data_IF_708276180917
#
_entry.id   IF_708276180917
#
_cell.length_a   1.000
_cell.length_b   1.000
_cell.length_c   1.000
_cell.angle_alpha   90.00
_cell.angle_beta   90.00
_cell.angle_gamma   90.00
#
_symmetry.space_group_name_H-M   'P 1'
#
loop_
_entity.id
_entity.type
_entity.pdbx_description
1 polymer ?
#
# COMPACT_ATOMS: atom_id res chain seq x y z
N UNK A 1 -17.74 -2.71 -14.81
CA UNK A 1 -17.51 -0.86 -14.50
C UNK A 1 -15.78 -0.71 -13.70
N UNK A 2 -15.69 -1.82 -12.78
CA UNK A 2 -14.14 -1.64 -12.14
C UNK A 2 -13.05 -1.38 -12.94
N UNK A 3 -12.91 -2.51 -13.63
CA UNK A 3 -11.41 -2.34 -14.70
C UNK A 3 -11.70 -1.45 -15.69
N UNK A 4 -12.60 -0.35 -16.10
CA UNK A 4 -12.38 0.61 -16.64
C UNK A 4 -11.77 2.04 -15.76
N UNK A 5 -12.18 1.61 -14.80
CA UNK A 5 -11.70 2.62 -13.65
C UNK A 5 -10.09 2.58 -13.36
N UNK A 6 -9.61 1.59 -13.18
CA UNK A 6 -8.33 0.65 -13.48
C UNK A 6 -7.62 1.10 -14.44
N UNK A 7 -8.04 0.84 -15.82
CA UNK A 7 -7.38 1.07 -16.96
C UNK A 7 -7.45 2.14 -16.80
N UNK A 8 -8.41 3.08 -16.68
CA UNK A 8 -8.13 4.84 -16.66
C UNK A 8 -7.02 5.18 -16.06
N UNK A 9 -6.47 5.02 -14.60
CA UNK A 9 -6.11 5.41 -13.44
C UNK A 9 -4.90 5.30 -13.82
N UNK A 10 -4.35 3.57 -14.68
CA UNK A 10 -3.24 3.28 -15.36
C UNK A 10 -2.51 4.27 -16.07
N UNK A 11 -3.34 4.70 -17.07
CA UNK A 11 -3.03 4.89 -18.47
C UNK A 11 -2.84 6.42 -17.92
N UNK A 12 -3.34 6.96 -17.19
CA UNK A 12 -3.99 8.39 -16.81
C UNK A 12 -2.34 9.12 -15.69
N UNK A 13 -1.90 7.57 -14.96
CA UNK A 13 -0.01 7.75 -14.35
C UNK A 13 0.92 8.05 -15.40
N UNK A 14 0.27 7.11 -16.46
CA UNK A 14 1.87 7.01 -17.95
C UNK A 14 2.03 8.12 -18.66
N UNK A 15 0.67 8.42 -18.44
CA UNK A 15 -0.06 10.06 -19.14
C UNK A 15 0.65 10.95 -19.06
N UNK A 16 0.59 11.20 -17.45
CA UNK A 16 1.20 12.10 -16.49
C UNK A 16 2.50 11.91 -16.09
N UNK A 17 3.12 10.55 -16.17
CA UNK A 17 4.56 10.67 -16.01
C UNK A 17 5.13 11.04 -17.20
N UNK A 18 4.55 10.65 -18.66
CA UNK A 18 5.48 10.69 -19.85
C UNK A 18 5.32 12.35 -19.59
N UNK A 19 4.46 13.53 -20.07
CA UNK A 19 4.51 14.34 -19.60
C UNK A 19 5.08 15.28 -19.14
N UNK A 20 5.38 14.96 -17.47
CA UNK A 20 6.28 15.49 -16.89
C UNK A 20 7.57 14.88 -17.03
N UNK A 21 8.36 13.73 -17.15
CA UNK A 21 9.16 13.79 -17.98
C UNK A 21 9.92 14.24 -18.73
N UNK A 22 8.75 14.34 -20.13
CA UNK A 22 9.45 15.08 -21.39
C UNK A 22 9.34 16.39 -21.15
N UNK A 23 9.00 17.38 -20.20
CA UNK A 23 9.13 18.75 -19.78
C UNK A 23 9.94 18.44 -18.79
N UNK A 24 10.54 18.03 -18.14
CA UNK A 24 11.52 17.72 -17.29
C UNK A 24 13.43 17.65 -18.25
N UNK A 25 13.05 17.18 -19.40
CA UNK A 25 14.12 16.32 -20.30
C UNK A 25 14.29 18.09 -21.21
N UNK A 26 12.91 18.56 -21.76
CA UNK A 26 12.81 19.40 -22.74
C UNK A 26 13.53 20.97 -21.73
N UNK A 27 13.17 21.48 -20.72
CA UNK A 27 13.62 22.13 -19.78
C UNK A 27 15.49 22.15 -19.60
N UNK A 28 15.88 20.65 -19.72
CA UNK A 28 17.17 20.25 -19.00
C UNK A 28 17.40 20.44 -17.60
N UNK A 29 16.27 20.14 -16.76
CA UNK A 29 16.31 20.56 -15.24
C UNK A 29 17.64 20.04 -14.43
N UNK A 30 17.91 18.57 -14.66
CA UNK A 30 19.08 18.21 -14.30
C UNK A 30 20.53 18.72 -14.99
N UNK A 31 20.47 19.37 -15.76
CA UNK A 31 21.74 20.04 -16.69
C UNK A 31 22.52 18.61 -17.13
N UNK A 32 22.03 17.52 -17.52
CA UNK A 32 22.63 16.18 -18.00
C UNK A 32 24.18 16.24 -18.83
N UNK A 33 23.80 17.03 -19.65
CA UNK A 33 25.09 17.64 -20.83
C UNK A 33 25.91 18.39 -19.70
N UNK A 34 25.81 19.38 -19.15
CA UNK A 34 26.68 20.05 -18.24
C UNK A 34 27.45 19.49 -17.26
N UNK A 35 28.57 20.07 -17.18
CA UNK A 35 29.81 19.37 -15.93
C UNK A 35 29.53 20.84 -15.03
N UNK A 36 29.11 20.44 -13.82
CA UNK A 36 29.13 21.68 -12.61
C UNK A 36 30.18 22.09 -12.05
N UNK A 37 30.91 23.39 -12.14
CA UNK A 37 32.45 23.42 -11.98
C UNK A 37 32.37 23.38 -10.16
N UNK A 38 33.57 22.91 -9.55
CA UNK A 38 34.14 22.16 -8.57
C UNK A 38 35.83 22.34 -8.63
N UNK A 39 35.94 22.68 -6.85
CA UNK A 39 37.38 22.71 -6.48
C UNK A 39 37.61 21.55 -5.78
N UNK A 40 38.29 20.82 -6.09
CA UNK A 40 38.70 19.45 -5.39
C UNK A 40 39.77 19.88 -4.23
N UNK A 41 39.86 19.45 -2.70
CA UNK A 41 40.91 20.07 -1.89
C UNK A 41 41.59 18.17 -1.52
N UNK A 42 42.41 18.00 -1.90
CA UNK A 42 43.45 16.77 -1.14
C UNK A 42 43.98 17.17 0.28
N UNK A 43 43.18 16.62 1.14
CA UNK A 43 43.55 16.74 2.47
C UNK A 43 45.21 16.16 2.56
N UNK A 44 45.66 15.10 2.24
CA UNK A 44 46.96 14.55 1.87
C UNK A 44 48.06 14.95 0.22
N UNK A 45 47.64 15.96 -0.33
CA UNK A 45 47.86 16.24 -1.16
C UNK A 45 47.68 15.19 -3.11
N UNK A 46 47.68 15.41 -4.05
CA UNK A 46 46.86 14.85 -5.04
C UNK A 46 48.23 13.82 -5.20
N UNK A 47 47.99 12.51 -5.30
CA UNK A 47 48.62 10.92 -5.45
C UNK A 47 47.84 10.63 -6.60
N UNK A 48 48.84 10.03 -7.78
CA UNK A 48 48.07 10.09 -9.21
C UNK A 48 48.09 8.35 -9.68
N UNK A 49 48.79 7.70 -8.28
CA UNK A 49 48.26 6.26 -8.71
C UNK A 49 47.46 5.83 -7.59
N UNK A 50 47.32 6.64 -6.76
CA UNK A 50 46.30 6.13 -5.71
C UNK A 50 44.90 5.09 -6.68
N UNK A 51 44.37 4.33 -6.23
CA UNK A 51 43.05 4.02 -7.13
C UNK A 51 41.62 4.43 -6.37
N UNK A 52 42.55 4.52 -4.93
CA UNK A 52 41.12 5.67 -4.08
C UNK A 52 41.93 6.48 -3.33
N UNK A 53 41.32 7.37 -3.47
CA UNK A 53 41.95 8.94 -2.09
C UNK A 53 40.55 9.60 -2.06
N UNK A 54 40.81 9.90 -0.26
CA UNK A 54 39.73 10.89 0.27
C UNK A 54 40.03 12.37 -0.46
N UNK A 55 38.59 13.27 -0.53
CA UNK A 55 39.05 14.43 -1.29
C UNK A 55 37.56 15.50 -0.84
N UNK A 56 37.83 16.54 -0.62
CA UNK A 56 37.00 17.51 -0.43
C UNK A 56 36.02 18.40 -1.61
N UNK A 57 34.93 18.10 -1.80
CA UNK A 57 34.34 18.86 -2.88
C UNK A 57 33.98 20.27 -2.14
N UNK A 58 34.00 21.78 -3.08
CA UNK A 58 33.21 22.49 -2.87
C UNK A 58 32.89 22.86 -4.35
N UNK A 59 31.82 23.59 -3.76
CA UNK A 59 30.64 23.54 -4.81
C UNK A 59 30.86 25.16 -4.60
N UNK A 60 30.81 25.98 -5.41
CA UNK A 60 30.49 27.22 -5.37
C UNK A 60 28.72 27.86 -5.22
N UNK A 61 27.91 28.02 -4.07
CA UNK A 61 26.69 28.23 -4.16
C UNK A 61 25.76 29.30 -5.25
N UNK A 62 26.79 30.22 -5.15
CA UNK A 62 26.13 31.19 -6.53
C UNK A 62 26.40 30.58 -8.02
N UNK A 63 27.15 29.81 -8.51
CA UNK A 63 27.63 28.59 -9.19
C UNK A 63 26.38 27.87 -9.64
N UNK A 64 25.74 27.33 -8.19
CA UNK A 64 24.82 25.92 -8.18
C UNK A 64 23.41 26.49 -8.43
N UNK A 65 23.21 27.74 -7.60
CA UNK A 65 21.84 28.55 -7.93
C UNK A 65 21.30 28.84 -9.09
N UNK A 66 22.78 29.31 -10.10
CA UNK A 66 22.57 30.12 -11.57
C UNK A 66 22.36 29.14 -12.10
N UNK A 67 23.37 27.62 -12.17
CA UNK A 67 23.50 26.56 -13.27
C UNK A 67 21.72 25.62 -12.75
N UNK A 68 20.96 25.49 -11.76
CA UNK A 68 19.61 24.86 -11.81
C UNK A 68 18.72 25.85 -11.38
N UNK A 69 18.69 26.98 -11.65
CA UNK A 69 17.82 27.74 -10.74
C UNK A 69 17.04 27.59 -9.84
N UNK A 70 18.01 27.49 -9.03
CA UNK A 70 17.52 26.93 -7.54
C UNK A 70 17.79 28.24 -6.61
N UNK A 71 16.97 28.24 -5.65
CA UNK A 71 17.24 29.09 -4.33
C UNK A 71 17.84 28.57 -3.08
N UNK A 72 18.66 27.25 -3.26
CA UNK A 72 18.98 26.54 -2.09
C UNK A 72 20.70 26.68 -1.83
N UNK A 73 21.05 26.69 -0.92
CA UNK A 73 21.98 26.58 0.13
C UNK A 73 23.12 25.55 0.21
N UNK A 74 24.26 25.02 -0.35
CA UNK A 74 25.03 24.04 -0.30
C UNK A 74 25.65 23.82 1.29
N UNK A 75 26.32 23.08 1.46
CA UNK A 75 27.55 23.01 2.43
C UNK A 75 28.36 23.72 1.73
N UNK A 76 29.13 23.75 3.00
CA UNK A 76 30.72 24.79 2.75
C UNK A 76 31.87 23.81 1.61
N UNK A 77 32.31 22.34 2.10
CA UNK A 77 32.32 21.58 1.39
C UNK A 77 31.49 20.26 2.16
N UNK A 78 31.71 19.30 1.01
CA UNK A 78 31.55 18.06 0.86
C UNK A 78 32.47 16.76 1.14
N UNK A 79 32.35 16.00 1.64
CA UNK A 79 33.67 14.76 2.13
C UNK A 79 32.94 14.01 0.77
N UNK A 80 33.90 13.03 0.42
CA UNK A 80 34.24 12.58 -1.03
C UNK A 80 35.42 11.74 -1.02
N UNK A 81 35.03 10.62 -2.23
CA UNK A 81 36.60 9.81 -2.46
C UNK A 81 36.74 10.30 -4.11
N UNK A 82 37.70 10.27 -4.11
CA UNK A 82 38.45 10.31 -5.85
C UNK A 82 38.75 8.55 -6.02
N UNK A 83 37.89 7.99 -7.12
CA UNK A 83 37.86 6.94 -7.85
C UNK A 83 38.91 6.89 -8.88
N UNK A 84 39.45 6.41 -8.96
CA UNK A 84 40.50 5.93 -10.53
C UNK A 84 39.73 4.84 -11.33
N UNK A 85 39.10 5.04 -12.14
CA UNK A 85 38.62 3.97 -13.32
C UNK A 85 39.18 3.53 -14.30
N UNK A 86 38.87 2.49 -15.34
CA UNK A 86 39.59 2.37 -16.63
C UNK A 86 39.14 3.57 -17.25
N UNK A 87 37.68 4.06 -17.27
CA UNK A 87 37.02 4.50 -18.12
C UNK A 87 37.15 6.19 -17.62
N UNK A 88 37.80 6.41 -16.47
CA UNK A 88 38.31 7.82 -16.18
C UNK A 88 38.79 8.11 -14.69
N UNK A 89 38.09 9.50 -14.29
CA UNK A 89 38.30 9.68 -12.80
C UNK A 89 36.74 9.60 -12.46
N UNK A 90 35.98 9.16 -11.27
CA UNK A 90 34.93 9.48 -10.47
C UNK A 90 34.86 9.67 -9.46
N UNK A 91 34.64 10.67 -9.05
CA UNK A 91 33.82 10.88 -7.52
C UNK A 91 32.89 10.52 -6.95
N UNK A 92 33.05 9.61 -5.92
CA UNK A 92 31.70 8.97 -5.17
C UNK A 92 31.78 9.84 -3.52
N UNK A 93 30.68 11.02 -3.34
CA UNK A 93 30.49 11.45 -2.12
C UNK A 93 29.66 10.51 -1.37
N UNK A 94 30.35 11.26 0.30
CA UNK A 94 29.72 10.08 0.91
C UNK A 94 28.13 10.28 1.44
N UNK A 95 27.69 8.87 1.74
CA UNK A 95 26.46 8.27 1.71
C UNK A 95 25.36 9.01 2.55
N UNK A 96 26.01 10.22 3.66
CA UNK A 96 25.81 11.01 4.77
C UNK A 96 25.44 12.00 4.22
N UNK A 97 25.78 12.73 3.02
CA UNK A 97 26.01 14.24 2.68
C UNK A 97 24.52 14.14 2.41
N UNK A 98 24.21 15.84 2.74
CA UNK A 98 22.52 16.19 2.51
C UNK A 98 22.85 17.05 1.11
N UNK A 99 22.23 16.65 0.20
CA UNK A 99 22.11 17.63 -0.96
C UNK A 99 21.15 18.40 -1.22
N UNK A 100 20.89 19.30 -1.27
CA UNK A 100 19.60 19.91 -2.39
C UNK A 100 19.05 19.83 -3.18
N UNK A 101 17.86 19.87 -3.73
CA UNK A 101 17.48 19.26 -5.28
C UNK A 101 18.12 20.82 -6.56
N UNK A 102 18.56 20.06 -7.69
CA UNK A 102 18.32 18.41 -7.99
C UNK A 102 19.43 17.31 -8.11
N UNK A 103 20.23 17.75 -6.76
CA UNK A 103 21.91 16.84 -6.75
C UNK A 103 20.62 15.50 -5.81
N UNK A 104 19.72 15.36 -5.02
CA UNK A 104 19.33 14.74 -4.04
C UNK A 104 18.33 14.21 -4.84
N UNK A 105 17.89 14.53 -6.02
CA UNK A 105 17.02 13.81 -7.06
C UNK A 105 18.11 12.98 -7.70
N UNK A 106 19.12 13.02 -8.36
CA UNK A 106 20.35 12.94 -9.07
C UNK A 106 20.63 11.72 -8.23
N UNK A 107 21.08 11.59 -6.81
CA UNK A 107 21.81 10.70 -6.48
C UNK A 107 20.29 9.74 -5.81
N UNK A 108 19.07 9.79 -5.77
CA UNK A 108 18.31 9.09 -5.26
C UNK A 108 17.88 8.16 -6.74
N UNK A 109 18.33 8.40 -7.88
CA UNK A 109 17.85 7.96 -8.96
C UNK A 109 18.87 6.81 -9.15
N UNK A 110 20.23 7.13 -8.98
CA UNK A 110 21.33 6.43 -9.75
C UNK A 110 21.38 5.47 -8.28
N UNK A 111 21.41 5.51 -7.26
CA UNK A 111 21.32 4.96 -6.05
C UNK A 111 21.33 3.52 -6.29
N UNK A 112 21.86 2.64 -5.63
CA UNK A 112 21.49 0.93 -5.62
C UNK A 112 21.80 0.55 -4.22
N UNK A 113 21.62 -0.74 -3.60
CA UNK A 113 21.75 -1.19 -2.66
C UNK A 113 23.11 -1.22 -2.25
N UNK A 114 23.95 -1.47 -3.38
CA UNK A 114 25.86 -1.77 -3.16
C UNK A 114 26.31 -0.69 -2.71
N UNK A 115 25.26 0.66 -3.39
CA UNK A 115 26.22 1.85 -3.67
C UNK A 115 25.38 3.47 -3.91
N UNK A 116 24.99 4.11 -2.72
CA UNK A 116 23.86 4.91 -2.53
C UNK A 116 24.61 6.13 -2.86
N UNK A 117 26.13 5.95 -3.02
CA UNK A 117 26.32 7.44 -2.69
C UNK A 117 26.13 8.19 -4.71
N UNK A 118 26.14 9.79 -4.40
CA UNK A 118 25.86 10.68 -5.40
C UNK A 118 27.48 10.24 -6.39
N UNK A 119 27.20 10.18 -7.69
CA UNK A 119 28.64 10.15 -8.70
C UNK A 119 29.12 11.14 -9.42
N UNK A 120 29.97 11.56 -9.97
CA UNK A 120 30.20 12.09 -10.92
C UNK A 120 30.88 11.80 -11.28
N UNK A 121 31.30 12.23 -13.00
CA UNK A 121 33.04 12.04 -13.60
C UNK A 121 33.49 13.14 -13.71
N UNK A 122 34.87 13.27 -13.33
CA UNK A 122 36.03 14.85 -14.29
C UNK A 122 35.74 14.64 -15.37
N UNK A 123 35.43 15.59 -16.20
CA UNK A 123 35.29 16.08 -17.37
C UNK A 123 36.58 16.95 -17.97
N UNK A 124 36.92 17.61 -17.04
CA UNK A 124 38.56 18.27 -17.80
C UNK A 124 39.16 18.72 -16.34
N UNK A 125 40.08 17.61 -16.00
CA UNK A 125 41.40 17.65 -14.85
C UNK A 125 42.55 18.19 -15.90
N UNK A 126 42.95 19.65 -15.62
CA UNK A 126 44.24 20.15 -15.98
C UNK A 126 45.29 19.28 -15.46
N UNK A 127 46.55 19.05 -16.56
CA UNK A 127 47.84 18.05 -15.94
C UNK A 127 47.78 18.42 -14.21
N UNK A 128 47.86 17.82 -13.20
CA UNK A 128 48.18 17.77 -11.73
C UNK A 128 49.35 17.17 -11.70
N UNK A 129 50.44 18.32 -10.89
CA UNK A 129 51.65 17.47 -10.40
C UNK A 129 51.32 16.91 -8.96
N UNK A 130 52.37 15.72 -8.89
CA UNK A 130 51.79 14.93 -7.49
C UNK A 130 51.62 16.00 -6.05
N UNK A 131 51.07 16.07 -5.35
CA UNK A 131 51.38 16.80 -3.88
C UNK A 131 50.24 18.07 -4.32
N UNK A 132 49.60 18.17 -5.56
CA UNK A 132 48.82 19.48 -5.42
C UNK A 132 47.47 19.28 -4.58
N UNK A 133 47.11 20.76 -3.94
CA UNK A 133 46.44 20.58 -2.83
C UNK A 133 45.04 21.23 -3.10
N UNK A 134 44.72 21.42 -4.12
CA UNK A 134 43.67 22.16 -4.31
C UNK A 134 43.58 22.20 -5.86
N UNK A 135 42.49 21.43 -6.39
CA UNK A 135 42.39 21.51 -8.26
C UNK A 135 40.88 22.01 -8.57
N UNK A 136 41.08 23.25 -9.22
CA UNK A 136 39.80 23.48 -10.03
C UNK A 136 39.45 22.77 -11.04
N UNK A 137 38.43 22.22 -11.05
CA UNK A 137 38.01 21.24 -12.48
C UNK A 137 36.23 21.18 -12.45
N UNK A 138 35.50 20.19 -13.44
CA UNK A 138 33.93 19.96 -13.74
C UNK A 138 33.54 18.70 -13.58
N UNK A 139 32.94 18.69 -12.54
CA UNK A 139 32.00 17.62 -12.46
C UNK A 139 30.93 17.16 -13.45
N UNK A 140 30.44 16.25 -14.22
CA UNK A 140 29.49 15.48 -14.70
C UNK A 140 28.88 14.32 -14.00
N UNK A 141 27.61 14.82 -13.72
CA UNK A 141 26.54 13.69 -12.63
C UNK A 141 25.51 12.60 -14.05
N UNK A 142 25.79 11.33 -13.84
CA UNK A 142 25.06 10.95 -14.65
C UNK A 142 23.73 11.31 -14.94
N UNK A 143 23.16 11.23 -16.24
CA UNK A 143 22.27 11.09 -16.65
C UNK A 143 20.77 11.01 -16.13
N UNK A 144 19.90 11.37 -15.42
CA UNK A 144 18.24 11.56 -15.50
C UNK A 144 17.34 11.73 -16.47
N UNK A 145 16.67 11.09 -16.63
CA UNK A 145 15.69 10.86 -17.76
C UNK A 145 14.78 9.94 -17.48
N UNK A 146 13.64 10.46 -17.54
CA UNK A 146 12.64 9.25 -17.53
C UNK A 146 12.18 8.60 -16.33
N UNK A 147 12.50 9.95 -15.12
CA UNK A 147 12.36 9.39 -13.82
C UNK A 147 11.09 9.10 -13.28
N UNK A 148 9.47 9.98 -13.68
CA UNK A 148 8.57 9.62 -13.44
C UNK A 148 8.09 8.40 -13.89
N UNK A 149 8.03 7.96 -15.21
CA UNK A 149 8.15 6.74 -16.09
C UNK A 149 8.84 5.54 -15.07
N UNK A 150 10.14 5.39 -14.64
CA UNK A 150 10.41 4.64 -14.16
C UNK A 150 9.84 4.25 -12.92
N UNK A 151 9.90 5.42 -12.11
CA UNK A 151 9.28 5.12 -10.76
C UNK A 151 7.68 4.82 -10.51
N UNK A 152 6.97 5.13 -11.56
CA UNK A 152 5.62 4.42 -12.04
C UNK A 152 5.63 2.82 -11.99
N UNK A 153 6.17 2.72 -12.90
CA UNK A 153 7.08 1.67 -13.47
C UNK A 153 7.11 0.21 -12.45
N UNK A 154 8.43 0.73 -11.65
CA UNK A 154 8.73 -0.05 -10.46
C UNK A 154 7.34 -0.16 -9.06
N UNK A 155 6.52 1.10 -9.04
CA UNK A 155 5.86 1.09 -8.49
C UNK A 155 4.95 -0.42 -8.50
N UNK A 156 4.25 0.12 -9.79
CA UNK A 156 3.58 -1.90 -10.35
C UNK A 156 4.23 -2.82 -10.40
N UNK A 157 5.56 -2.96 -10.40
CA UNK A 157 5.96 -4.20 -10.09
C UNK A 157 5.94 -4.88 -7.98
N UNK A 158 5.97 -3.76 -7.60
CA UNK A 158 6.17 -3.79 -6.49
C UNK A 158 4.92 -4.17 -5.93
N UNK A 159 3.81 -3.69 -6.23
CA UNK A 159 2.37 -4.12 -6.01
C UNK A 159 1.94 -4.77 -6.29
N UNK A 160 2.13 -5.81 -7.84
CA UNK A 160 2.04 -7.23 -8.07
C UNK A 160 2.83 -8.23 -7.25
N UNK A 161 4.00 -7.68 -6.76
CA UNK A 161 4.87 -8.92 -5.57
C UNK A 161 3.86 -8.78 -4.48
N UNK A 162 3.71 -7.46 -3.98
CA UNK A 162 2.40 -7.39 -2.57
C UNK A 162 1.24 -7.82 -2.95
N UNK A 163 0.59 -8.19 -3.81
CA UNK A 163 -0.69 -8.44 -4.58
C UNK A 163 -0.37 -10.28 -4.25
N UNK A 164 0.75 -10.70 -5.04
CA UNK A 164 1.17 -12.32 -4.91
C UNK A 164 1.35 -12.85 -3.62
N UNK A 165 2.04 -12.01 -2.93
CA UNK A 165 2.27 -12.16 -1.36
C UNK A 165 1.04 -12.11 -0.56
N UNK A 166 0.50 -11.64 -0.55
CA UNK A 166 -0.86 -11.24 -0.08
C UNK A 166 -1.84 -12.78 -0.29
N UNK A 167 -1.88 -12.80 -1.43
CA UNK A 167 -2.97 -13.80 -1.97
C UNK A 167 -2.21 -15.36 -1.63
N UNK A 168 -1.14 -15.56 -1.48
CA UNK A 168 -0.47 -16.59 -1.15
C UNK A 168 -1.10 -16.50 1.01
N UNK A 169 -0.74 -15.61 1.35
CA UNK A 169 -0.48 -15.47 2.73
C UNK A 169 -2.38 -15.96 2.98
N UNK A 170 -3.31 -15.29 2.26
CA UNK A 170 -4.83 -15.63 2.36
C UNK A 170 -4.73 -16.97 2.14
N UNK A 171 -4.77 -18.07 1.11
CA UNK A 171 -4.87 -18.88 0.71
C UNK A 171 -4.37 -19.81 2.16
N UNK A 172 -3.66 -19.70 2.79
CA UNK A 172 -2.63 -20.47 3.80
C UNK A 172 -3.66 -20.43 4.80
N UNK A 173 -4.37 -18.98 5.14
CA UNK A 173 -5.01 -19.10 6.44
C UNK A 173 -6.59 -19.47 6.29
N UNK A 174 -6.98 -19.24 5.09
CA UNK A 174 -8.72 -19.71 4.18
C UNK A 174 -8.79 -21.18 4.70
N UNK A 175 -7.62 -21.74 4.54
CA UNK A 175 -7.49 -23.47 4.12
C UNK A 175 -7.43 -23.88 5.57
N UNK A 176 -6.75 -23.34 6.45
CA UNK A 176 -6.59 -23.20 7.53
C UNK A 176 -7.97 -23.29 9.10
N UNK A 177 -8.08 -22.09 8.41
CA UNK A 177 -9.54 -21.66 9.22
C UNK A 177 -10.42 -22.43 9.08
N UNK A 178 -10.97 -22.48 7.31
CA UNK A 178 -12.20 -23.30 6.95
C UNK A 178 -12.17 -25.18 7.35
N UNK A 179 -10.93 -25.16 7.46
CA UNK A 179 -10.45 -26.98 7.71
C UNK A 179 -10.73 -27.09 9.45
N UNK A 180 -10.76 -26.20 10.19
CA UNK A 180 -10.94 -26.01 11.81
C UNK A 180 -12.05 -26.28 11.49
N UNK A 181 -13.00 -24.90 11.08
CA UNK A 181 -14.52 -24.78 11.25
C UNK A 181 -15.34 -26.47 10.49
N UNK A 182 -14.42 -26.83 9.49
CA UNK A 182 -15.15 -28.79 9.50
C UNK A 182 -14.84 -29.47 10.07
N UNK A 183 -14.19 -29.23 10.84
CA UNK A 183 -13.48 -30.23 11.85
C UNK A 183 -14.29 -30.16 13.25
N UNK A 184 -14.86 -28.47 13.57
CA UNK A 184 -15.91 -28.25 14.76
C UNK A 184 -17.23 -28.82 13.75
N UNK A 185 -17.62 -28.92 12.78
CA UNK A 185 -18.89 -29.38 12.08
C UNK A 185 -18.91 -30.66 12.44
N UNK A 186 -18.18 -31.35 12.38
CA UNK A 186 -17.95 -32.95 11.85
C UNK A 186 -17.85 -33.08 13.49
N UNK A 187 -17.72 -32.15 14.89
CA UNK A 187 -17.25 -32.33 16.31
C UNK A 187 -18.86 -32.01 16.37
N UNK A 188 -20.06 -31.58 15.86
CA UNK A 188 -21.13 -31.17 16.44
C UNK A 188 -21.14 -29.46 17.64
N UNK A 189 -19.88 -29.33 17.16
CA UNK A 189 -19.66 -27.92 17.82
C UNK A 189 -20.43 -26.77 17.46
N UNK A 190 -20.36 -26.85 16.32
CA UNK A 190 -21.00 -25.81 15.70
C UNK A 190 -22.24 -25.49 15.55
N UNK A 191 -23.31 -26.82 15.72
CA UNK A 191 -24.63 -27.09 15.99
C UNK A 191 -25.03 -26.22 17.30
N UNK A 192 -23.85 -26.54 18.21
CA UNK A 192 -24.59 -25.94 19.46
C UNK A 192 -23.95 -24.76 20.07
N UNK A 193 -22.61 -24.48 19.31
CA UNK A 193 -22.95 -23.02 19.32
C UNK A 193 -23.55 -21.96 18.41
N UNK A 194 -24.31 -22.29 17.42
CA UNK A 194 -25.34 -21.81 16.64
C UNK A 194 -26.64 -22.09 17.55
N UNK A 195 -26.99 -23.18 17.78
CA UNK A 195 -28.46 -23.03 18.75
C UNK A 195 -28.28 -21.97 19.90
N UNK A 196 -27.11 -21.42 20.72
CA UNK A 196 -27.37 -20.49 21.80
C UNK A 196 -27.72 -19.07 20.86
N UNK A 197 -26.75 -18.86 19.78
CA UNK A 197 -27.27 -17.70 19.07
C UNK A 197 -28.17 -17.41 17.60
N UNK A 198 -28.56 -18.50 17.29
CA UNK A 198 -29.77 -18.50 16.90
C UNK A 198 -31.24 -17.63 17.83
N UNK A 199 -31.81 -17.79 18.15
CA UNK A 199 -32.88 -16.79 18.70
C UNK A 199 -32.46 -15.46 18.97
N UNK A 200 -31.37 -15.15 18.59
CA UNK A 200 -30.82 -13.24 18.00
C UNK A 200 -30.57 -13.19 16.85
N UNK A 201 -30.51 -14.23 15.34
CA UNK A 201 -30.06 -14.48 14.54
C UNK A 201 -31.25 -14.48 13.61
N UNK A 202 -31.89 -15.74 14.11
CA UNK A 202 -33.51 -15.99 13.28
C UNK A 202 -34.05 -15.17 13.11
N UNK A 203 -34.27 -13.28 14.22
CA UNK A 203 -35.60 -12.64 13.79
C UNK A 203 -34.90 -11.34 12.22
N UNK A 204 -33.35 -11.72 12.18
CA UNK A 204 -32.65 -10.64 11.40
C UNK A 204 -32.19 -11.62 10.01
N UNK A 205 -32.82 -12.60 9.78
CA UNK A 205 -32.48 -13.96 8.61
C UNK A 205 -33.43 -14.70 8.64
N UNK A 206 -34.83 -13.77 8.33
CA UNK A 206 -36.40 -14.22 7.41
C UNK A 206 -35.97 -15.43 6.66
N UNK A 207 -35.77 -15.43 5.60
CA UNK A 207 -35.34 -16.32 4.95
C UNK A 207 -34.50 -17.06 4.86
N UNK A 208 -33.94 -17.31 5.67
CA UNK A 208 -32.42 -18.76 5.98
C UNK A 208 -33.51 -20.01 6.66
N UNK A 209 -33.90 -21.01 5.91
CA UNK A 209 -34.42 -22.26 6.49
C UNK A 209 -33.66 -22.78 7.47
N UNK A 210 -34.46 -23.31 8.72
CA UNK A 210 -34.13 -23.70 10.20
C UNK A 210 -32.26 -25.24 9.85
N UNK A 211 -32.36 -25.53 8.70
CA UNK A 211 -31.76 -26.68 8.45
C UNK A 211 -30.58 -26.09 7.00
N UNK A 212 -30.60 -25.00 7.04
CA UNK A 212 -29.94 -24.68 6.12
C UNK A 212 -28.14 -24.20 6.84
N UNK A 213 -27.27 -24.49 5.65
CA UNK A 213 -25.80 -23.76 6.77
C UNK A 213 -25.61 -22.26 6.82
N UNK A 214 -26.41 -21.88 6.38
CA UNK A 214 -25.55 -20.26 6.48
C UNK A 214 -26.36 -19.55 7.76
N UNK A 215 -26.92 -20.03 8.38
CA UNK A 215 -27.18 -19.66 9.74
C UNK A 215 -25.94 -19.84 10.50
N UNK A 216 -24.93 -21.06 10.52
CA UNK A 216 -24.11 -21.63 11.47
C UNK A 216 -23.00 -20.72 10.69
N UNK A 217 -22.79 -20.31 9.07
CA UNK A 217 -21.43 -19.55 8.63
C UNK A 217 -21.93 -18.31 9.23
N UNK A 218 -22.64 -17.56 9.17
CA UNK A 218 -23.15 -16.22 9.76
C UNK A 218 -22.75 -16.73 11.31
N UNK A 219 -22.91 -17.28 12.15
CA UNK A 219 -22.81 -17.05 13.44
C UNK A 219 -21.27 -17.86 13.76
N UNK A 220 -20.32 -18.40 12.73
CA UNK A 220 -19.15 -18.09 12.91
C UNK A 220 -18.58 -17.30 12.43
N UNK A 221 -18.80 -16.76 11.75
CA UNK A 221 -18.19 -15.16 11.08
C UNK A 221 -18.46 -14.48 11.77
N UNK A 222 -19.78 -14.20 13.29
CA UNK A 222 -19.92 -12.92 13.53
C UNK A 222 -18.74 -13.48 14.93
N UNK A 223 -19.07 -14.20 15.34
CA UNK A 223 -18.23 -15.26 16.58
C UNK A 223 -16.59 -14.85 16.43
N UNK A 224 -16.16 -15.00 15.29
CA UNK A 224 -14.91 -14.58 14.65
C UNK A 224 -14.64 -13.47 15.41
N UNK A 225 -15.58 -12.30 14.44
CA UNK A 225 -15.28 -11.01 14.47
C UNK A 225 -15.37 -10.59 15.88
N UNK A 226 -16.39 -11.45 16.76
CA UNK A 226 -16.65 -10.87 18.16
C UNK A 226 -15.48 -10.92 19.20
N UNK A 227 -14.78 -11.85 18.82
CA UNK A 227 -13.49 -13.00 19.66
C UNK A 227 -12.08 -12.04 19.21
N UNK A 228 -12.28 -11.14 18.11
CA UNK A 228 -10.93 -10.52 17.57
C UNK A 228 -9.94 -11.51 16.26
N UNK A 229 -10.53 -12.42 16.31
CA UNK A 229 -10.18 -13.08 15.34
C UNK A 229 -10.41 -13.27 13.40
N UNK A 230 -9.95 -11.76 13.19
CA UNK A 230 -10.33 -10.97 12.39
C UNK A 230 -10.18 -11.65 11.00
N UNK A 231 -8.07 -12.18 11.02
CA UNK A 231 -8.06 -13.09 10.00
C UNK A 231 -9.01 -14.15 9.52
N UNK A 232 -9.31 -14.70 10.03
CA UNK A 232 -10.27 -16.14 10.33
C UNK A 232 -11.47 -15.43 9.64
N UNK A 233 -12.15 -14.85 10.21
CA UNK A 233 -13.74 -13.53 9.82
C UNK A 233 -14.24 -13.87 8.78
N UNK A 234 -13.12 -12.90 7.46
CA UNK A 234 -13.30 -12.81 6.42
C UNK A 234 -13.92 -13.68 5.59
N UNK A 235 -12.68 -15.04 5.57
CA UNK A 235 -13.35 -16.33 4.71
C UNK A 235 -14.39 -16.75 5.15
N UNK A 236 -15.01 -16.98 5.81
CA UNK A 236 -16.09 -17.42 6.71
C UNK A 236 -17.30 -16.36 6.42
N UNK A 237 -17.19 -14.74 6.40
CA UNK A 237 -18.20 -14.31 5.54
C UNK A 237 -17.98 -14.42 4.15
N UNK A 238 -17.02 -14.31 3.47
CA UNK A 238 -17.18 -15.09 2.16
C UNK A 238 -18.19 -16.31 1.92
N UNK A 239 -18.05 -17.42 2.87
CA UNK A 239 -18.65 -18.87 2.48
C UNK A 239 -20.13 -17.99 3.30
N UNK A 240 -20.12 -18.00 4.16
CA UNK A 240 -21.52 -17.34 4.37
C UNK A 240 -22.64 -16.60 2.95
N UNK A 241 -21.87 -15.43 2.77
CA UNK A 241 -22.46 -15.01 1.54
C UNK A 241 -22.83 -15.80 0.06
N UNK A 242 -21.64 -16.76 0.32
CA UNK A 242 -22.10 -18.20 -0.60
C UNK A 242 -23.59 -18.56 -0.06
N UNK A 243 -23.51 -19.22 0.77
CA UNK A 243 -24.76 -19.75 1.45
C UNK A 243 -25.92 -18.93 1.13
N UNK A 244 -26.36 -17.72 1.48
CA UNK A 244 -26.75 -16.34 1.27
C UNK A 244 -27.63 -16.38 0.04
N UNK A 245 -26.37 -16.49 -1.03
CA UNK A 245 -26.51 -16.68 -2.45
C UNK A 245 -27.33 -17.47 -2.99
N UNK A 246 -27.02 -18.92 -2.17
CA UNK A 246 -27.89 -20.20 -2.97
C UNK A 246 -29.35 -20.19 -2.94
N UNK A 247 -29.98 -18.74 -1.72
CA UNK A 247 -30.83 -18.79 -1.26
C UNK A 247 -32.06 -17.76 -2.41
N UNK A 248 -30.86 -17.19 -2.94
CA UNK A 248 -31.37 -16.02 -3.19
C UNK A 248 -32.07 -16.06 -4.88
N UNK A 249 -33.19 -15.34 -4.97
CA UNK A 249 -34.04 -16.33 -6.47
C UNK A 249 -33.65 -15.05 -7.47
N UNK A 250 -32.90 -14.07 -7.03
CA UNK A 250 -32.43 -13.30 -8.48
C UNK A 250 -30.43 -13.05 -8.16
N UNK A 251 -29.96 -13.81 -9.02
CA UNK A 251 -28.52 -13.55 -9.22
C UNK A 251 -27.71 -12.67 -8.87
N UNK A 252 -28.44 -11.20 -9.92
CA UNK A 252 -28.02 -10.32 -10.00
C UNK A 252 -28.40 -9.13 -8.83
N UNK A 253 -29.04 -9.41 -7.71
CA UNK A 253 -29.50 -8.87 -6.84
C UNK A 253 -29.37 -9.07 -5.51
N UNK A 254 -28.61 -8.30 -4.67
CA UNK A 254 -28.38 -8.58 -2.86
C UNK A 254 -29.66 -8.41 -2.83
N UNK A 255 -30.31 -9.74 -1.62
CA UNK A 255 -30.92 -9.91 -0.49
C UNK A 255 -31.20 -9.17 0.52
N UNK A 256 -31.61 -9.02 1.35
CA UNK A 256 -32.18 -8.23 2.73
C UNK A 256 -31.22 -8.87 3.75
N UNK A 257 -31.08 -10.08 3.98
CA UNK A 257 -30.46 -10.77 4.39
C UNK A 257 -29.14 -10.84 4.08
N UNK A 258 -28.71 -10.80 2.98
CA UNK A 258 -27.13 -10.31 2.26
C UNK A 258 -26.49 -8.80 2.75
N UNK A 259 -27.38 -7.73 2.49
CA UNK A 259 -27.47 -6.91 3.36
C UNK A 259 -27.16 -7.10 4.18
N UNK A 260 -28.24 -7.37 5.59
CA UNK A 260 -27.73 -7.79 6.52
C UNK A 260 -26.78 -8.11 7.47
N UNK A 261 -26.18 -9.13 6.43
CA UNK A 261 -24.66 -9.69 6.72
C UNK A 261 -23.87 -8.72 6.45
N UNK A 262 -23.89 -8.15 5.33
CA UNK A 262 -22.75 -7.11 5.42
C UNK A 262 -22.63 -6.02 6.38
N UNK A 263 -24.03 -5.27 6.52
CA UNK A 263 -24.18 -4.16 7.90
C UNK A 263 -23.65 -4.79 8.88
N UNK A 264 -23.89 -6.11 9.31
CA UNK A 264 -23.13 -6.42 10.50
C UNK A 264 -21.59 -6.47 10.74
N UNK A 265 -21.25 -7.46 9.45
CA UNK A 265 -19.69 -7.60 9.15
C UNK A 265 -19.39 -5.92 9.24
N UNK A 266 -19.60 -5.30 8.53
CA UNK A 266 -19.04 -3.43 8.15
C UNK A 266 -18.95 -2.97 9.97
N UNK A 267 -20.07 -3.40 10.90
CA UNK A 267 -20.05 -3.27 12.06
C UNK A 267 -19.37 -2.94 13.02
N UNK A 268 -18.34 -4.55 12.87
CA UNK A 268 -17.94 -5.18 13.44
C UNK A 268 -18.23 -5.42 15.40
N UNK A 269 -19.11 -6.17 15.51
CA UNK A 269 -18.88 -6.18 17.15
C UNK A 269 -17.77 -6.69 17.60
N UNK A 270 -17.24 -6.05 18.76
CA UNK A 270 -15.63 -6.47 19.04
C UNK A 270 -15.58 -6.94 20.85
N UNK A 271 -16.05 -7.75 21.47
CA UNK A 271 -15.73 -7.40 22.38
C UNK A 271 -14.09 -8.00 23.29
N UNK A 272 -12.99 -8.70 21.84
CA UNK A 272 -11.77 -8.68 21.96
C UNK A 272 -11.28 -7.77 21.39
N UNK A 273 -10.04 -6.41 21.98
CA UNK A 273 -9.40 -5.61 20.80
C UNK A 273 -8.83 -6.47 19.49
N UNK A 274 -8.48 -5.87 18.59
CA UNK A 274 -8.01 -6.38 17.06
C UNK A 274 -6.76 -7.15 17.89
N UNK A 275 -6.36 -7.80 17.47
CA UNK A 275 -4.93 -8.83 17.89
C UNK A 275 -3.77 -7.79 17.45
N UNK A 276 -3.90 -6.99 15.99
CA UNK A 276 -3.17 -6.26 15.89
C UNK A 276 -2.78 -4.87 16.62
N UNK A 277 -3.96 -4.59 17.56
CA UNK A 277 -3.70 -3.54 18.30
C UNK A 277 -3.04 -4.11 19.58
N UNK A 278 -3.70 -5.27 20.30
CA UNK A 278 -2.78 -5.74 21.06
C UNK A 278 -1.57 -6.18 20.81
N UNK A 279 -0.83 -6.37 19.57
CA UNK A 279 0.40 -6.30 19.25
C UNK A 279 1.28 -5.48 19.28
N UNK A 280 0.17 -4.29 19.06
CA UNK A 280 1.43 -2.74 18.96
C UNK A 280 1.03 -1.98 20.06
N UNK A 281 0.33 -2.51 21.01
CA UNK A 281 -0.04 -0.92 22.63
C UNK A 281 0.47 -2.41 23.76
N UNK A 282 0.37 -3.54 23.42
CA UNK A 282 0.45 -4.78 24.64
C UNK A 282 -0.70 -4.48 25.56
N UNK A 283 -0.78 -4.63 26.77
CA UNK A 283 -1.25 -4.62 28.12
C UNK A 283 -1.81 -2.81 28.22
N UNK A 284 -1.59 -1.91 27.53
CA UNK A 284 -2.47 -0.68 27.42
C UNK A 284 -3.42 -0.40 26.40
N UNK A 285 -4.02 -1.67 25.96
CA UNK A 285 -5.10 -2.00 25.52
C UNK A 285 -6.27 -2.14 26.18
N UNK A 286 -6.41 -2.18 27.14
CA UNK A 286 -7.24 -2.57 28.29
C UNK A 286 -8.22 -1.42 28.61
N UNK A 287 -7.28 -0.08 28.35
CA UNK A 287 -8.21 1.23 28.98
C UNK A 287 -9.15 1.39 27.53
N UNK A 288 -8.83 1.01 26.39
CA UNK A 288 -9.31 1.16 24.96
C UNK A 288 -10.38 -0.01 25.16
N UNK A 289 -10.70 -1.03 25.81
CA UNK A 289 -11.76 -2.27 25.44
C UNK A 289 -13.08 -2.03 25.59
N UNK A 290 -13.28 -1.03 26.60
CA UNK A 290 -14.74 -0.52 26.88
C UNK A 290 -15.36 0.74 25.85
N UNK A 291 -14.36 1.37 25.16
CA UNK A 291 -14.46 2.50 24.34
C UNK A 291 -14.65 1.55 22.80
N UNK A 292 -13.90 0.56 22.72
CA UNK A 292 -14.47 -0.41 21.59
C UNK A 292 -15.16 -0.85 21.34
N UNK A 293 -15.54 -1.85 22.43
CA UNK A 293 -17.07 -2.64 22.77
C UNK A 293 -18.15 -1.69 22.89
N UNK A 294 -18.07 -0.69 23.19
CA UNK A 294 -19.42 0.67 23.22
C UNK A 294 -19.37 1.18 21.64
N UNK A 295 -18.46 1.59 20.88
CA UNK A 295 -18.36 2.36 19.97
C UNK A 295 -18.81 0.97 19.04
N UNK A 296 -18.32 -0.12 18.87
CA UNK A 296 -18.93 -1.37 18.32
C UNK A 296 -20.47 -1.33 18.03
N UNK A 297 -20.70 -1.91 19.04
CA UNK A 297 -22.03 -2.49 19.32
C UNK A 297 -22.81 -1.06 19.46
N UNK A 298 -22.66 -0.11 19.48
CA UNK A 298 -23.74 1.34 18.98
C UNK A 298 -23.45 1.50 17.52
N UNK A 299 -22.65 1.23 16.84
CA UNK A 299 -22.52 0.83 14.99
C UNK A 299 -23.30 -0.62 15.05
N UNK A 300 -22.75 -1.71 15.59
CA UNK A 300 -23.99 -2.43 14.40
C UNK A 300 -25.76 -2.66 15.14
N UNK A 301 -25.92 -2.10 16.25
CA UNK A 301 -27.46 -1.38 16.65
C UNK A 301 -27.66 -0.78 15.10
N UNK A 302 -26.51 0.44 15.25
CA UNK A 302 -27.25 1.69 13.60
C UNK A 302 -27.23 1.19 12.44
N UNK A 303 -26.52 0.01 12.43
CA UNK A 303 -25.88 -0.72 11.24
C UNK A 303 -27.98 -2.01 11.15
N UNK A 304 -28.02 -2.56 12.07
CA UNK A 304 -29.02 -3.65 12.21
C UNK A 304 -30.62 -2.85 12.17
N UNK A 305 -30.35 -1.14 12.51
CA UNK A 305 -31.40 -0.48 13.05
C UNK A 305 -31.55 -0.16 11.20
N UNK A 306 -30.43 0.40 10.72
CA UNK A 306 -30.76 1.65 9.50
C UNK A 306 -31.10 -0.02 8.27
N UNK A 307 -30.38 -1.23 8.51
CA UNK A 307 -31.08 -2.12 7.05
C UNK A 307 -32.27 -2.40 7.64
N UNK A 308 -33.22 -2.86 9.04
CA UNK A 308 -34.34 -2.67 8.89
C UNK A 308 -35.35 -1.45 8.86
N UNK A 309 -34.58 -0.33 8.63
CA UNK A 309 -35.69 0.73 8.27
C UNK A 309 -35.86 0.82 6.74
N UNK A 310 -34.75 0.40 6.48
CA UNK A 310 -34.54 0.87 4.56
C UNK A 310 -34.86 -0.58 4.24
N UNK A 311 -34.98 -1.68 4.81
CA UNK A 311 -35.87 -2.64 3.80
C UNK A 311 -37.59 -2.31 3.69
N UNK A 312 -38.09 -1.51 4.70
CA UNK A 312 -39.37 -1.13 4.50
C UNK A 312 -40.22 0.73 3.86
N UNK A 313 -38.69 0.79 2.96
CA UNK A 313 -38.93 1.87 1.84
C UNK A 313 -39.71 1.57 1.13
N UNK A 314 -40.73 2.26 0.97
CA UNK A 314 -40.94 1.38 -0.89
C UNK A 314 -40.34 1.11 -2.00
N UNK A 315 -39.55 1.93 -2.09
CA UNK A 315 -38.36 2.08 -3.24
C UNK A 315 -37.54 0.69 -3.24
N UNK A 316 -36.91 0.71 -1.85
CA UNK A 316 -36.15 -0.73 -1.83
C UNK A 316 -36.94 -1.88 -1.42
N UNK A 317 -37.86 -1.99 -0.59
CA UNK A 317 -38.69 -2.93 -1.10
C UNK A 317 -39.47 -3.50 -2.20
N UNK A 318 -39.80 -2.90 -3.46
CA UNK A 318 -39.65 -3.04 -5.01
C UNK A 318 -38.60 -3.73 -5.38
N UNK A 319 -37.27 -3.64 -4.67
CA UNK A 319 -36.29 -4.14 -5.75
C UNK A 319 -35.42 -5.73 -4.80
N UNK A 320 -36.32 -5.81 -4.05
CA UNK A 320 -36.19 -7.36 -2.96
C UNK A 320 -36.78 -8.26 -3.69
N UNK A 321 -35.18 -9.23 -3.41
CA UNK A 321 -35.62 -10.32 -4.57
C UNK A 321 -36.42 -11.34 -3.99
N UNK A 322 -36.96 -11.70 -2.94
CA UNK A 322 -37.61 -12.45 -2.41
C UNK A 322 -39.45 -11.77 -2.05
N UNK A 323 -39.27 -10.85 -1.90
CA UNK A 323 -40.49 -9.94 -2.24
C UNK A 323 -41.41 -10.21 -4.21
N UNK A 324 -40.56 -9.92 -4.50
CA UNK A 324 -40.76 -10.21 -6.08
C UNK A 324 -41.48 -11.53 -6.38
N UNK A 325 -40.28 -12.80 -6.22
CA UNK A 325 -40.80 -14.16 -6.41
C UNK A 325 -42.20 -14.50 -5.31
N UNK A 326 -42.45 -13.91 -4.36
CA UNK A 326 -43.69 -14.20 -3.67
C UNK A 326 -44.78 -13.56 -4.16
N UNK A 327 -44.43 -12.66 -4.78
CA UNK A 327 -45.56 -11.63 -5.09
C UNK A 327 -45.87 -12.52 -6.66
N UNK A 328 -44.94 -12.52 -7.36
CA UNK A 328 -45.15 -13.81 -8.72
C UNK A 328 -45.81 -15.54 -8.67
N UNK A 329 -45.47 -15.63 -7.67
CA UNK A 329 -45.98 -17.07 -6.80
C UNK A 329 -47.45 -16.85 -6.56
N UNK A 330 -47.78 -15.81 -6.30
CA UNK A 330 -49.13 -15.59 -5.72
C UNK A 330 -49.82 -15.52 -6.85
N UNK A 331 -49.60 -14.52 -7.80
CA UNK A 331 -50.20 -14.58 -9.06
C UNK A 331 -50.12 -15.55 -10.13
N UNK A 332 -50.02 -16.60 -10.04
CA UNK A 332 -49.58 -17.94 -10.74
C UNK A 332 -50.35 -18.90 -10.05
N UNK A 333 -50.67 -18.80 -9.16
CA UNK A 333 -51.78 -19.68 -8.46
C UNK A 333 -53.23 -19.33 -8.22
N UNK A 334 -53.49 -17.88 -8.76
CA UNK A 334 -54.85 -17.61 -9.66
C UNK A 334 -55.28 -18.19 -10.14
#
# INVERSE_FOLDING_TARGET
MLNYIWSGLIIGSLLFALTVDTQELAENRFRNDQALPVTLEFPDGYAPNAQRQPVRIRIDSTTYANMFGVDAALDSAYSSTLVQTQEGRKVEFDTDANFPEPLATIQSYHATDDNPALRGTLTSAPAVGPGTARLKTALQFEPVRFRKLRNIAQAALDFAETAASLALSLIGILGLMLGLVKIGEEAGLIEALTGVVQPLLNPLFPNVPEDHPALANISLNLLANVFGLGNAATPLGIKAMEDLQSLNPEDDTATDDMVMLLAMNTSSVQLVPPSLLVAIMGLQINQLFFSITLATLCSTVAGIVGTLLLHRVPYFRATSPHHNNDTEADDAAE
#
